data_IF_041068525111
#
_entry.id   IF_041068525111
#
_cell.length_a   1.000
_cell.length_b   1.000
_cell.length_c   1.000
_cell.angle_alpha   90.00
_cell.angle_beta   90.00
_cell.angle_gamma   90.00
#
_symmetry.space_group_name_H-M   'P 1'
#
loop_
_entity.id
_entity.type
_entity.pdbx_description
1 polymer ?
#
# COMPACT_ATOMS: atom_id res chain seq x y z
N UNK A 1 -25.28 -8.27 -29.65
CA UNK A 1 -23.94 -9.22 -28.78
C UNK A 1 -24.89 -10.74 -28.84
N UNK A 2 -24.12 -11.72 -29.92
CA UNK A 2 -24.28 -12.77 -29.71
C UNK A 2 -24.10 -13.08 -28.39
N UNK A 3 -25.49 -14.32 -27.51
CA UNK A 3 -24.83 -15.08 -26.45
C UNK A 3 -23.95 -16.29 -26.99
N UNK A 4 -23.00 -15.56 -25.97
CA UNK A 4 -21.75 -16.86 -26.15
C UNK A 4 -22.54 -17.93 -25.36
N UNK A 5 -22.32 -19.18 -26.47
CA UNK A 5 -23.09 -20.45 -26.15
C UNK A 5 -22.21 -20.93 -25.33
N UNK A 6 -22.10 -21.21 -24.19
CA UNK A 6 -21.40 -21.08 -22.86
C UNK A 6 -21.63 -22.91 -22.75
N UNK A 7 -19.91 -23.62 -23.57
CA UNK A 7 -20.03 -25.28 -23.39
C UNK A 7 -20.06 -25.83 -21.94
N UNK A 8 -20.49 -26.55 -21.95
CA UNK A 8 -20.51 -27.31 -20.45
C UNK A 8 -19.07 -27.12 -20.00
N UNK A 9 -18.82 -26.65 -18.61
CA UNK A 9 -17.40 -27.27 -18.24
C UNK A 9 -17.02 -27.77 -18.23
N UNK A 10 -15.79 -28.71 -19.19
CA UNK A 10 -15.13 -29.70 -19.15
C UNK A 10 -13.95 -30.42 -17.69
N UNK A 11 -14.46 -30.70 -16.81
CA UNK A 11 -13.44 -30.34 -15.31
C UNK A 11 -12.41 -30.88 -14.74
N UNK A 12 -12.62 -32.00 -16.16
CA UNK A 12 -11.04 -32.32 -16.93
C UNK A 12 -10.44 -31.03 -17.42
N UNK A 13 -10.49 -30.45 -18.65
CA UNK A 13 -10.16 -29.34 -19.04
C UNK A 13 -9.39 -28.16 -17.80
N UNK A 14 -8.11 -28.32 -17.75
CA UNK A 14 -7.86 -27.05 -16.64
C UNK A 14 -8.13 -25.94 -17.76
N UNK A 15 -7.80 -24.54 -16.58
CA UNK A 15 -7.73 -23.19 -17.03
C UNK A 15 -6.10 -23.22 -18.10
N UNK A 16 -5.79 -21.74 -18.09
CA UNK A 16 -4.47 -21.99 -18.85
C UNK A 16 -3.75 -20.51 -17.95
N UNK A 17 -2.55 -20.57 -17.58
CA UNK A 17 -1.77 -19.70 -17.35
C UNK A 17 -0.91 -18.85 -18.19
N UNK A 18 -1.28 -18.03 -18.32
CA UNK A 18 -1.05 -16.37 -19.32
C UNK A 18 0.56 -16.06 -19.04
N UNK A 19 1.62 -16.02 -19.43
CA UNK A 19 2.70 -15.03 -19.24
C UNK A 19 3.06 -14.21 -20.30
N UNK A 20 2.85 -13.17 -20.01
CA UNK A 20 3.24 -11.85 -20.52
C UNK A 20 5.07 -11.20 -19.97
N UNK A 21 5.36 -10.29 -21.10
CA UNK A 21 6.20 -9.73 -21.17
C UNK A 21 6.49 -8.77 -21.81
N UNK A 22 6.54 -7.02 -20.63
CA UNK A 22 6.14 -5.80 -21.46
C UNK A 22 7.30 -5.49 -22.40
N UNK A 23 6.48 -4.44 -23.71
CA UNK A 23 7.36 -4.26 -24.56
C UNK A 23 8.30 -2.90 -24.07
N UNK A 24 8.02 -2.33 -22.99
CA UNK A 24 8.86 -1.32 -22.86
C UNK A 24 8.88 -1.13 -21.62
N UNK A 25 9.33 0.22 -20.59
CA UNK A 25 8.75 0.34 -18.66
C UNK A 25 7.50 0.60 -19.00
N UNK A 26 7.05 0.07 -17.89
CA UNK A 26 5.66 0.58 -17.81
C UNK A 26 5.57 1.89 -16.97
N UNK A 27 4.84 2.73 -17.39
CA UNK A 27 4.10 4.31 -15.85
C UNK A 27 3.19 3.71 -15.56
N UNK A 28 3.38 3.14 -14.52
CA UNK A 28 2.19 2.98 -13.17
C UNK A 28 1.86 3.81 -12.19
N UNK A 29 0.86 3.95 -11.88
CA UNK A 29 0.32 4.70 -10.40
C UNK A 29 0.33 3.96 -9.58
N UNK A 30 1.13 3.54 -9.03
CA UNK A 30 1.16 2.59 -7.58
C UNK A 30 0.20 3.49 -6.19
N UNK A 31 -0.63 2.90 -6.01
CA UNK A 31 -1.49 2.96 -4.74
C UNK A 31 -1.38 2.06 -3.29
N UNK A 32 -1.07 2.58 -2.50
CA UNK A 32 -0.56 2.14 -1.25
C UNK A 32 -1.36 1.63 -0.42
N UNK A 33 -1.32 0.83 0.94
CA UNK A 33 -2.25 0.28 1.63
C UNK A 33 -3.28 -0.75 1.56
N UNK A 34 -2.56 -1.73 0.85
CA UNK A 34 -3.74 -3.28 0.07
C UNK A 34 -4.89 -2.64 -0.32
N UNK A 35 -4.75 -1.55 -1.42
CA UNK A 35 -5.50 -1.07 -2.16
C UNK A 35 -6.00 -2.03 -3.57
N UNK A 36 -6.10 -2.85 -3.44
CA UNK A 36 -7.27 -4.49 -3.63
C UNK A 36 -7.88 -5.22 -2.99
N UNK A 37 -7.53 -4.80 -1.39
CA UNK A 37 -8.54 -5.64 -0.60
C UNK A 37 -9.94 -4.96 -0.50
N UNK A 38 -11.02 -5.55 -0.73
CA UNK A 38 -12.57 -5.19 -1.08
C UNK A 38 -12.83 -5.30 0.61
N UNK A 39 -13.08 -4.67 1.41
CA UNK A 39 -13.13 -4.71 2.70
C UNK A 39 -13.55 -3.41 3.13
N UNK A 40 -14.61 -2.97 4.69
CA UNK A 40 -14.81 -1.98 4.75
C UNK A 40 -14.00 -1.81 6.22
N UNK A 41 -12.60 -2.11 5.72
CA UNK A 41 -11.52 -1.35 6.74
C UNK A 41 -10.91 -0.09 5.77
N UNK A 42 -11.11 0.64 5.18
CA UNK A 42 -10.55 1.58 4.04
C UNK A 42 -9.63 1.10 2.79
N UNK A 43 -9.30 -0.07 2.94
CA UNK A 43 -8.30 -0.05 1.90
C UNK A 43 -8.66 0.55 0.29
N UNK A 44 -9.74 0.62 0.06
CA UNK A 44 -10.44 1.08 -1.23
C UNK A 44 -10.36 2.60 -1.21
N UNK A 45 -10.09 3.27 -0.31
CA UNK A 45 -10.32 4.85 -0.08
C UNK A 45 -9.98 5.61 -0.56
N UNK A 46 -8.64 5.20 -0.95
CA UNK A 46 -7.55 6.48 -1.96
C UNK A 46 -8.38 5.85 -3.46
N UNK A 47 -8.68 4.86 -3.86
CA UNK A 47 -8.91 4.65 -5.33
C UNK A 47 -10.61 4.86 -5.04
N UNK A 48 -11.53 4.46 -4.42
CA UNK A 48 -13.10 5.01 -4.75
C UNK A 48 -13.31 6.09 -3.97
N UNK A 49 -12.69 6.88 -2.83
CA UNK A 49 -12.98 8.27 -2.68
C UNK A 49 -12.44 9.75 -3.12
N UNK A 50 -10.90 9.54 -3.14
CA UNK A 50 -9.94 10.09 -3.78
C UNK A 50 -10.07 10.38 -5.12
N UNK A 51 -9.57 8.74 -6.09
CA UNK A 51 -9.30 8.60 -7.36
C UNK A 51 -10.64 8.67 -8.41
N UNK A 52 -11.45 8.15 -7.67
CA UNK A 52 -12.44 8.06 -8.57
C UNK A 52 -13.90 9.19 -7.81
N UNK A 53 -13.81 9.95 -7.05
CA UNK A 53 -14.88 9.96 -6.09
C UNK A 53 -16.13 9.68 -5.93
N UNK A 54 -16.33 8.16 -5.95
CA UNK A 54 -17.41 7.38 -5.77
C UNK A 54 -17.63 7.05 -4.45
N UNK A 55 -18.34 6.86 -3.78
CA UNK A 55 -18.95 6.03 -2.09
C UNK A 55 -18.39 4.52 -2.11
N UNK A 56 -17.55 4.00 -1.64
CA UNK A 56 -15.81 3.31 -1.52
C UNK A 56 -16.99 2.54 -0.76
N UNK A 57 -18.43 2.64 0.00
CA UNK A 57 -18.73 1.77 0.88
C UNK A 57 -19.53 0.89 0.24
N UNK A 58 -20.52 1.33 -0.82
CA UNK A 58 -21.28 0.78 -1.79
C UNK A 58 -20.84 -0.19 -2.58
N UNK A 59 -19.39 0.59 -2.99
CA UNK A 59 -18.53 -0.06 -4.40
C UNK A 59 -18.04 -1.86 -3.31
N UNK A 60 -17.80 -1.97 -2.58
CA UNK A 60 -17.04 -2.64 -1.85
C UNK A 60 -17.83 -3.69 -1.52
N UNK A 61 -19.44 -3.48 -0.90
CA UNK A 61 -20.37 -4.25 -1.02
C UNK A 61 -20.69 -5.27 -2.44
N UNK A 62 -20.36 -4.36 -3.14
CA UNK A 62 -20.67 -5.21 -4.64
C UNK A 62 -19.39 -5.79 -5.56
N UNK A 63 -18.21 -6.03 -4.70
CA UNK A 63 -16.79 -6.62 -5.60
C UNK A 63 -16.60 -6.47 -6.45
N UNK A 64 -16.75 -4.61 -7.43
CA UNK A 64 -16.62 -4.53 -8.56
C UNK A 64 -15.12 -4.16 -8.85
N UNK A 65 -14.54 -4.88 -8.61
CA UNK A 65 -13.43 -5.09 -9.28
C UNK A 65 -12.81 -4.57 -10.90
N UNK A 66 -13.86 -5.66 -11.86
CA UNK A 66 -14.04 -5.07 -13.11
C UNK A 66 -14.14 -3.26 -13.19
N UNK A 67 -15.02 -2.81 -13.07
CA UNK A 67 -15.61 -1.92 -13.12
C UNK A 67 -14.78 -0.62 -12.45
N UNK A 68 -14.86 -0.93 -11.65
CA UNK A 68 -13.07 -0.04 -10.94
C UNK A 68 -11.75 0.13 -12.01
N UNK A 69 -11.86 -1.16 -12.21
CA UNK A 69 -10.66 -1.19 -13.46
C UNK A 69 -10.96 -0.45 -14.80
N UNK A 70 -12.49 -0.92 -15.13
CA UNK A 70 -13.06 0.33 -16.08
C UNK A 70 -12.60 1.91 -16.07
N UNK A 71 -13.21 2.51 -14.70
CA UNK A 71 -13.39 3.67 -14.20
C UNK A 71 -11.50 4.00 -13.93
N UNK A 72 -10.70 3.41 -13.27
CA UNK A 72 -9.42 3.81 -13.66
C UNK A 72 -8.75 3.63 -15.44
N UNK A 73 -9.34 3.19 -15.66
CA UNK A 73 -8.88 3.39 -17.34
C UNK A 73 -9.68 4.48 -17.95
N UNK A 74 -10.88 5.03 -18.13
CA UNK A 74 -11.37 5.73 -18.35
C UNK A 74 -10.80 7.21 -17.75
N UNK A 75 -10.38 7.60 -16.34
CA UNK A 75 -9.87 8.38 -15.76
C UNK A 75 -8.25 8.40 -16.49
N UNK A 76 -6.97 7.58 -16.52
CA UNK A 76 -6.20 7.86 -17.55
C UNK A 76 -6.33 8.76 -19.06
N UNK A 77 -7.46 8.19 -19.82
CA UNK A 77 -7.54 8.02 -20.84
C UNK A 77 -8.32 9.72 -21.23
N UNK A 78 -8.94 10.30 -20.22
CA UNK A 78 -10.35 11.27 -20.27
C UNK A 78 -9.48 11.99 -19.13
N UNK A 79 -8.87 12.04 -18.28
CA UNK A 79 -8.23 13.33 -17.75
C UNK A 79 -6.24 13.43 -17.62
N UNK A 80 -6.08 12.47 -18.16
CA UNK A 80 -4.44 12.46 -17.52
C UNK A 80 -3.80 11.96 -19.65
N UNK A 81 -4.65 12.03 -20.04
CA UNK A 81 -3.81 11.42 -21.44
C UNK A 81 -3.39 10.52 -21.91
N UNK A 82 -3.53 9.48 -21.17
CA UNK A 82 -3.16 8.01 -21.31
C UNK A 82 -1.54 7.54 -20.90
N UNK A 83 -1.04 8.87 -19.90
CA UNK A 83 0.23 8.96 -18.96
C UNK A 83 0.60 7.77 -18.29
N UNK A 84 -0.17 7.20 -17.71
CA UNK A 84 -0.12 6.16 -17.13
C UNK A 84 -1.00 4.91 -17.80
N UNK A 85 0.12 3.98 -17.40
CA UNK A 85 -0.21 2.62 -18.86
C UNK A 85 -1.38 1.70 -17.53
N UNK A 86 -1.07 1.69 -16.44
CA UNK A 86 -1.93 1.49 -15.81
C UNK A 86 -1.64 1.45 -14.20
N UNK A 87 -2.20 0.84 -13.12
CA UNK A 87 -2.38 1.06 -11.93
C UNK A 87 -1.51 0.08 -11.34
N UNK A 88 -0.59 -0.08 -10.35
CA UNK A 88 -0.43 -1.75 -9.29
C UNK A 88 -0.65 -0.86 -8.00
N UNK A 89 -1.39 -2.11 -7.05
CA UNK A 89 -2.09 -2.34 -5.86
C UNK A 89 -2.05 -3.76 -5.19
N UNK A 90 -2.26 -3.79 -4.01
CA UNK A 90 -1.94 -4.77 -3.43
C UNK A 90 -3.01 -5.60 -2.85
N UNK A 91 -2.97 -6.73 -3.05
CA UNK A 91 -4.29 -7.93 -2.19
C UNK A 91 -3.64 -8.86 -1.70
N UNK A 92 -3.66 -9.90 -2.01
CA UNK A 92 -2.77 -10.84 -1.41
C UNK A 92 -1.51 -10.99 -1.71
N UNK A 93 -1.54 -10.34 -2.95
CA UNK A 93 0.08 -10.05 -3.63
C UNK A 93 -0.06 -8.81 -4.35
N UNK A 94 0.62 -8.39 -4.85
CA UNK A 94 0.64 -7.29 -5.97
C UNK A 94 0.06 -7.84 -7.36
N UNK A 95 -0.91 -7.01 -8.01
CA UNK A 95 -1.61 -7.14 -9.07
C UNK A 95 -1.53 -5.79 -9.65
N UNK A 96 -1.66 -5.77 -11.74
CA UNK A 96 -1.60 -4.74 -12.06
C UNK A 96 -2.93 -4.45 -13.14
N UNK A 97 -3.53 -3.32 -12.80
CA UNK A 97 -4.87 -3.07 -13.67
C UNK A 97 -3.93 -2.16 -14.57
N UNK A 98 -3.69 -2.87 -16.44
CA UNK A 98 -2.96 -2.72 -16.86
C UNK A 98 -4.92 -2.28 -18.19
N UNK A 99 -4.43 -0.94 -18.92
CA UNK A 99 -6.15 -0.65 -19.37
C UNK A 99 -5.24 -0.88 -20.64
N UNK A 100 -4.00 -1.21 -21.35
CA UNK A 100 -4.39 -1.46 -22.71
C UNK A 100 -3.15 -2.74 -23.11
N UNK A 101 -3.46 -4.16 -22.89
CA UNK A 101 -2.81 -5.30 -22.74
C UNK A 101 -1.48 -5.08 -24.39
N UNK A 102 -2.69 -5.11 -25.35
CA UNK A 102 -1.77 -5.06 -26.58
C UNK A 102 -0.75 -3.97 -26.95
N UNK A 103 -1.11 -2.80 -26.33
CA UNK A 103 -0.19 -1.58 -26.78
C UNK A 103 1.47 -2.42 -25.80
N UNK A 104 1.18 -2.58 -24.69
CA UNK A 104 2.03 -2.79 -23.75
C UNK A 104 2.91 -4.21 -23.65
N UNK A 105 2.03 -5.15 -23.61
CA UNK A 105 2.74 -6.71 -23.84
C UNK A 105 2.81 -7.23 -25.00
N UNK A 106 3.77 -7.96 -24.89
CA UNK A 106 3.82 -8.98 -25.63
C UNK A 106 3.41 -10.37 -24.67
N UNK A 107 2.77 -11.49 -25.75
CA UNK A 107 2.28 -12.68 -25.16
C UNK A 107 4.28 -13.74 -25.59
N UNK A 108 4.07 -13.99 -24.19
CA UNK A 108 5.66 -14.83 -23.76
C UNK A 108 5.23 -16.12 -24.14
N UNK A 109 3.68 -16.96 -23.07
CA UNK A 109 3.33 -18.06 -23.28
C UNK A 109 2.28 -17.97 -22.75
N UNK A 110 1.24 -18.78 -23.36
CA UNK A 110 0.07 -19.87 -22.77
C UNK A 110 0.08 -21.27 -22.58
N UNK A 111 0.09 -21.50 -21.53
CA UNK A 111 -0.29 -23.28 -20.68
C UNK A 111 -1.29 -23.56 -20.32
N UNK A 112 -1.98 -24.65 -20.65
CA UNK A 112 -2.96 -25.11 -19.74
C UNK A 112 -2.67 -25.72 -18.41
N UNK A 113 -3.34 -25.46 -17.69
CA UNK A 113 -3.32 -25.91 -16.52
C UNK A 113 -3.85 -27.13 -15.92
N UNK A 114 -3.42 -27.93 -14.89
CA UNK A 114 -4.55 -28.98 -14.32
C UNK A 114 -5.81 -28.59 -14.28
N UNK A 115 -6.29 -29.97 -14.70
CA UNK A 115 -8.01 -29.70 -14.45
C UNK A 115 -8.29 -29.98 -13.13
N UNK A 116 -9.89 -29.60 -12.42
CA UNK A 116 -9.83 -30.11 -11.29
C UNK A 116 -9.92 -31.52 -10.20
N UNK A 117 -9.93 -32.36 -11.83
CA UNK A 117 -10.02 -33.76 -11.47
C UNK A 117 -8.82 -34.12 -12.12
N UNK A 118 -7.92 -33.86 -12.98
CA UNK A 118 -6.59 -34.29 -13.36
C UNK A 118 -6.20 -35.62 -12.05
N UNK A 119 -6.03 -36.86 -12.50
CA UNK A 119 -5.60 -38.35 -11.71
C UNK A 119 -4.47 -37.83 -11.22
N UNK A 120 -4.13 -38.09 -10.22
CA UNK A 120 -2.85 -38.40 -9.70
C UNK A 120 -2.18 -36.79 -8.44
N UNK A 121 -2.63 -36.14 -8.64
CA UNK A 121 -2.61 -34.55 -7.89
C UNK A 121 -3.40 -34.16 -7.35
N UNK A 122 -3.66 -33.79 -5.87
CA UNK A 122 -4.54 -33.15 -5.00
C UNK A 122 -5.12 -31.55 -6.01
N UNK A 123 -6.41 -31.53 -6.25
CA UNK A 123 -6.47 -29.99 -7.23
C UNK A 123 -5.85 -29.39 -6.64
N UNK A 124 -5.52 -28.60 -7.39
CA UNK A 124 -4.40 -27.19 -7.31
C UNK A 124 -4.78 -26.15 -6.06
N UNK A 125 -4.54 -26.78 -4.89
CA UNK A 125 -5.48 -25.51 -3.69
C UNK A 125 -5.32 -23.75 -3.99
N UNK A 126 -4.67 -23.39 -4.89
CA UNK A 126 -4.01 -22.55 -5.32
C UNK A 126 -4.91 -20.93 -5.81
N UNK A 127 -5.60 -20.85 -4.50
CA UNK A 127 -6.60 -19.94 -4.16
C UNK A 127 -6.41 -19.01 -3.31
N UNK A 128 -7.11 -18.40 -3.07
CA UNK A 128 -6.82 -17.17 -1.39
C UNK A 128 -6.55 -18.13 -0.27
N UNK A 129 -7.05 -19.15 -0.37
CA UNK A 129 -6.97 -20.65 0.81
C UNK A 129 -6.02 -20.86 0.72
N UNK A 130 -4.89 -21.27 0.00
CA UNK A 130 -3.32 -22.07 -0.15
C UNK A 130 -2.59 -21.61 0.69
N UNK A 131 -2.08 -21.98 1.78
CA UNK A 131 -0.69 -21.62 2.77
C UNK A 131 0.69 -21.53 1.37
N UNK A 132 0.42 -22.51 0.21
CA UNK A 132 1.60 -22.06 -0.77
C UNK A 132 1.64 -20.70 -1.09
N UNK A 133 0.43 -20.20 -1.85
CA UNK A 133 0.73 -18.47 -2.22
C UNK A 133 0.81 -17.77 -1.40
N UNK A 134 0.43 -18.13 -0.06
CA UNK A 134 0.42 -16.88 1.40
C UNK A 134 2.12 -17.31 1.23
N UNK A 135 2.83 -18.03 1.43
CA UNK A 135 4.64 -18.48 1.69
C UNK A 135 5.43 -17.51 0.63
N UNK A 136 4.55 -17.83 -0.87
CA UNK A 136 5.53 -16.87 -1.88
C UNK A 136 4.80 -15.42 -1.30
N UNK A 137 3.74 -15.13 -1.26
CA UNK A 137 3.62 -13.53 -0.65
C UNK A 137 4.68 -13.43 0.37
N UNK A 138 4.41 -13.65 1.49
CA UNK A 138 5.37 -13.67 2.92
C UNK A 138 7.00 -13.88 2.19
N UNK A 139 7.18 -14.14 1.53
CA UNK A 139 8.32 -14.14 1.21
C UNK A 139 9.37 -12.83 0.30
N UNK A 140 7.94 -11.75 0.47
CA UNK A 140 8.43 -10.30 0.18
C UNK A 140 7.81 -9.27 0.70
N UNK A 141 7.61 -9.79 2.12
CA UNK A 141 6.57 -8.51 3.00
C UNK A 141 7.23 -7.12 3.31
N UNK A 142 9.20 -7.12 3.33
CA UNK A 142 9.44 -5.98 3.24
C UNK A 142 9.79 -5.45 1.96
N UNK A 143 9.29 -5.69 0.77
CA UNK A 143 9.43 -4.66 -0.86
C UNK A 143 9.04 -5.39 -1.99
N UNK A 144 8.41 -4.45 -2.83
CA UNK A 144 7.69 -4.99 -4.00
C UNK A 144 8.45 -5.59 -5.25
N UNK A 145 9.47 -6.68 -4.69
CA UNK A 145 9.69 -8.04 -5.69
C UNK A 145 11.21 -7.34 -6.35
N UNK A 146 11.82 -7.28 -5.66
CA UNK A 146 13.67 -7.34 -6.41
C UNK A 146 13.36 -6.87 -7.64
N UNK A 147 13.64 -5.25 -7.75
CA UNK A 147 13.48 -4.53 -8.53
C UNK A 147 13.04 -4.60 -9.76
N UNK A 148 11.53 -5.31 -9.73
CA UNK A 148 10.89 -5.04 -10.73
C UNK A 148 10.05 -3.98 -11.13
N UNK A 149 10.14 -3.71 -9.62
CA UNK A 149 9.33 -1.99 -10.37
C UNK A 149 10.34 -1.21 -9.20
N UNK A 150 10.12 -0.19 -9.70
CA UNK A 150 11.00 1.09 -8.86
C UNK A 150 9.94 2.12 -8.62
N UNK A 151 9.61 2.35 -7.05
CA UNK A 151 8.47 3.24 -6.87
C UNK A 151 9.54 4.81 -6.90
N UNK A 152 8.87 5.79 -7.55
CA UNK A 152 9.52 7.30 -6.79
C UNK A 152 9.20 7.12 -5.30
N UNK A 153 10.35 7.45 -4.69
CA UNK A 153 9.57 8.14 -2.81
C UNK A 153 9.74 9.49 -3.01
N UNK A 154 10.15 10.41 -3.81
CA UNK A 154 10.64 11.98 -4.19
C UNK A 154 9.09 12.52 -4.54
N UNK A 155 8.01 11.92 -5.11
CA UNK A 155 7.09 12.54 -5.09
C UNK A 155 5.66 11.55 -5.46
N UNK A 156 4.89 11.73 -4.12
CA UNK A 156 3.92 10.82 -4.04
C UNK A 156 2.49 11.66 -3.00
N UNK A 157 1.02 11.78 -3.31
CA UNK A 157 0.22 12.29 -2.19
C UNK A 157 0.21 11.11 -1.65
N UNK A 158 0.05 11.84 -0.18
CA UNK A 158 -0.52 11.07 1.28
C UNK A 158 -2.10 12.04 1.84
N UNK A 159 -2.67 11.10 2.46
CA UNK A 159 -4.04 11.90 3.33
C UNK A 159 -3.61 12.73 4.01
N UNK A 160 -2.53 12.54 5.01
CA UNK A 160 -2.03 12.47 6.10
C UNK A 160 -0.88 13.97 6.41
N UNK A 161 -1.24 14.66 5.35
CA UNK A 161 -0.85 16.35 4.98
C UNK A 161 -1.68 17.19 4.82
N UNK A 162 -3.28 16.91 4.84
CA UNK A 162 -4.13 17.84 4.51
C UNK A 162 -4.72 17.64 6.25
N UNK A 163 -5.33 19.06 6.33
CA UNK A 163 -6.13 19.44 7.65
C UNK A 163 -7.03 18.98 7.64
N UNK A 164 -7.10 17.46 7.92
CA UNK A 164 -8.19 16.05 7.94
C UNK A 164 -8.31 15.57 9.41
N UNK A 165 -9.06 15.04 9.67
CA UNK A 165 -9.02 14.05 10.74
C UNK A 165 -9.68 12.76 9.85
N UNK A 166 -8.46 11.91 9.54
CA UNK A 166 -8.84 10.40 9.18
C UNK A 166 -9.12 9.67 9.95
N UNK A 167 -8.89 9.53 11.59
CA UNK A 167 -9.46 8.63 12.52
C UNK A 167 -10.36 9.02 12.86
N UNK A 168 -11.11 10.17 12.81
CA UNK A 168 -12.89 10.64 13.00
C UNK A 168 -13.41 9.07 14.23
N UNK A 169 -12.61 8.76 15.73
CA UNK A 169 -13.63 8.07 15.97
C UNK A 169 -12.65 6.14 15.43
N UNK A 170 -12.57 5.80 14.28
CA UNK A 170 -11.91 4.77 13.68
C UNK A 170 -10.23 4.36 14.19
N UNK A 171 -9.77 3.49 14.31
CA UNK A 171 -8.79 2.62 14.52
C UNK A 171 -7.70 3.07 13.18
N UNK A 172 -8.64 2.98 11.99
CA UNK A 172 -7.64 2.93 10.86
C UNK A 172 -8.33 4.43 10.04
N UNK A 173 -7.26 4.59 9.71
CA UNK A 173 -7.27 6.34 8.67
C UNK A 173 -8.28 5.89 7.83
N UNK A 174 -9.73 6.91 7.48
CA UNK A 174 -10.43 6.97 6.01
C UNK A 174 -10.37 7.94 6.04
N UNK A 175 -11.14 8.04 4.66
CA UNK A 175 -11.13 8.96 3.99
C UNK A 175 -12.64 9.37 3.56
N UNK A 176 -13.75 8.36 4.29
CA UNK A 176 -15.13 8.54 4.16
C UNK A 176 -15.89 9.38 5.09
N UNK A 177 -15.35 9.82 5.56
CA UNK A 177 -15.86 11.45 6.08
C UNK A 177 -14.60 12.54 6.13
N UNK A 178 -14.22 12.57 4.58
CA UNK A 178 -13.86 13.87 4.27
C UNK A 178 -14.56 14.30 3.10
N UNK A 179 -14.46 15.76 3.74
CA UNK A 179 -15.21 17.13 2.70
C UNK A 179 -15.00 16.92 1.35
N UNK A 180 -15.78 16.21 0.44
CA UNK A 180 -15.62 16.84 -0.83
C UNK A 180 -14.93 17.65 -1.86
N UNK A 181 -14.61 18.51 -1.09
CA UNK A 181 -13.41 20.13 -1.44
C UNK A 181 -12.26 19.15 -1.34
N UNK A 182 -12.11 18.87 0.09
CA UNK A 182 -10.98 18.30 0.31
C UNK A 182 -10.23 16.92 -0.74
N UNK A 183 -11.08 16.12 -0.88
CA UNK A 183 -11.13 14.52 -1.78
C UNK A 183 -10.57 15.31 -3.12
N UNK A 184 -11.61 16.55 -3.33
CA UNK A 184 -10.64 16.98 -4.89
C UNK A 184 -9.67 17.67 -4.54
N UNK A 185 -9.07 18.13 -3.46
CA UNK A 185 -7.91 18.61 -3.24
C UNK A 185 -6.93 17.84 -3.87
N UNK A 186 -6.91 16.31 -3.24
CA UNK A 186 -6.31 15.35 -2.93
C UNK A 186 -6.64 14.63 -4.63
N UNK A 187 -7.05 14.73 -5.28
CA UNK A 187 -7.35 13.96 -6.71
C UNK A 187 -6.96 15.34 -7.52
N UNK A 188 -6.96 16.42 -7.46
CA UNK A 188 -6.20 17.29 -8.07
C UNK A 188 -4.49 17.28 -7.96
N UNK A 189 -4.18 16.91 -7.09
CA UNK A 189 -2.76 17.12 -6.17
C UNK A 189 -2.31 15.34 -7.04
N UNK A 190 -3.01 14.47 -7.07
CA UNK A 190 -3.00 13.17 -8.08
C UNK A 190 -2.25 13.08 -9.42
N UNK A 191 -3.55 14.31 -9.66
CA UNK A 191 -3.37 14.65 -11.01
C UNK A 191 -2.36 15.38 -11.71
N UNK A 192 -1.94 16.01 -11.02
CA UNK A 192 -0.73 16.81 -11.03
C UNK A 192 0.52 16.80 -10.83
N UNK A 193 0.66 15.07 -10.12
CA UNK A 193 1.68 14.60 -9.90
C UNK A 193 2.07 13.29 -10.97
N UNK A 194 0.83 12.85 -11.66
CA UNK A 194 0.44 12.26 -13.07
C UNK A 194 1.18 13.00 -14.62
N UNK A 195 0.59 14.49 -14.45
CA UNK A 195 0.80 15.51 -15.46
C UNK A 195 2.60 16.52 -15.31
N UNK A 196 2.71 16.37 -14.10
CA UNK A 196 4.51 16.99 -13.92
C UNK A 196 5.56 16.11 -14.21
N UNK A 197 5.23 15.27 -14.75
CA UNK A 197 6.11 13.96 -15.11
C UNK A 197 6.73 14.12 -16.62
N UNK A 198 7.88 14.53 -16.90
CA UNK A 198 8.28 13.72 -17.93
C UNK A 198 7.70 12.26 -18.35
N UNK A 199 6.76 12.18 -18.99
CA UNK A 199 6.53 10.78 -19.29
C UNK A 199 7.48 9.66 -19.08
N UNK A 200 7.56 8.41 -18.39
CA UNK A 200 8.44 7.37 -18.53
C UNK A 200 8.75 6.74 -19.47
N UNK A 201 7.60 6.62 -20.54
CA UNK A 201 7.57 6.37 -21.69
C UNK A 201 8.88 7.46 -22.62
N UNK A 202 9.75 7.63 -22.19
CA UNK A 202 10.49 8.70 -22.84
C UNK A 202 12.08 8.13 -22.12
N UNK A 203 12.20 7.44 -21.65
CA UNK A 203 13.84 6.71 -21.38
C UNK A 203 14.24 7.38 -20.16
N UNK A 204 14.07 8.07 -19.24
CA UNK A 204 15.15 8.47 -18.08
C UNK A 204 14.29 8.56 -17.00
N UNK A 205 14.15 7.51 -16.16
CA UNK A 205 13.02 7.69 -14.84
C UNK A 205 14.59 8.36 -13.99
N UNK A 206 14.55 9.53 -13.76
CA UNK A 206 15.26 10.41 -12.88
C UNK A 206 16.25 9.32 -11.37
N UNK A 207 17.14 9.31 -11.73
CA UNK A 207 17.47 8.04 -10.02
C UNK A 207 16.88 9.13 -8.45
N UNK A 208 15.72 8.95 -7.99
CA UNK A 208 15.55 8.90 -6.81
C UNK A 208 15.96 8.43 -5.81
N UNK A 209 16.36 9.62 -4.56
CA UNK A 209 16.63 8.80 -2.96
C UNK A 209 15.06 7.44 -2.64
N UNK A 210 16.24 6.54 -2.57
CA UNK A 210 15.51 5.15 -1.75
C UNK A 210 15.07 5.51 -0.57
N UNK A 211 14.07 6.81 -0.26
CA UNK A 211 13.71 6.88 1.48
C UNK A 211 12.92 5.53 1.97
N UNK A 212 12.60 4.56 1.71
CA UNK A 212 12.57 3.19 2.21
C UNK A 212 13.83 2.78 2.77
N UNK A 213 14.84 2.81 1.92
CA UNK A 213 16.26 2.34 2.87
C UNK A 213 16.71 3.16 4.02
N UNK A 214 16.12 4.76 3.38
CA UNK A 214 16.65 5.89 4.92
C UNK A 214 15.82 5.25 5.92
N UNK A 215 14.58 5.11 5.81
CA UNK A 215 13.60 4.69 7.13
C UNK A 215 13.96 3.20 7.77
N UNK A 216 14.27 2.67 6.69
CA UNK A 216 14.94 1.11 7.03
C UNK A 216 16.22 1.19 8.23
N UNK A 217 16.88 1.97 7.83
CA UNK A 217 18.30 2.21 8.80
C UNK A 217 17.81 2.80 10.07
N UNK A 218 16.79 4.03 9.99
CA UNK A 218 15.91 4.30 11.70
C UNK A 218 15.14 3.28 12.33
N UNK A 219 15.05 2.16 11.55
CA UNK A 219 13.82 1.26 12.35
C UNK A 219 14.87 0.40 12.74
N UNK A 220 15.85 -0.21 12.32
CA UNK A 220 17.10 -1.35 12.62
C UNK A 220 17.87 -0.45 13.45
N UNK A 221 18.12 0.93 13.27
CA UNK A 221 18.53 0.93 14.57
C UNK A 221 18.29 1.07 15.81
N UNK A 222 16.63 1.80 15.81
CA UNK A 222 15.89 2.28 17.28
C UNK A 222 15.35 0.89 17.35
N UNK A 223 14.45 0.49 16.68
CA UNK A 223 13.53 -0.24 17.17
C UNK A 223 13.51 -1.14 18.22
N UNK A 224 14.49 -2.20 18.04
CA UNK A 224 14.76 -2.95 19.32
C UNK A 224 15.63 -2.29 20.92
N UNK A 225 16.36 -1.00 20.71
CA UNK A 225 16.66 -0.67 21.45
C UNK A 225 15.90 -0.01 22.04
N UNK A 226 14.74 0.98 21.69
CA UNK A 226 13.26 1.25 22.28
C UNK A 226 12.37 0.50 23.27
N UNK A 227 12.33 -1.06 22.09
CA UNK A 227 11.77 -1.95 23.22
C UNK A 227 12.38 -2.65 24.21
N UNK A 228 13.68 -2.39 24.10
CA UNK A 228 14.60 -3.00 25.24
C UNK A 228 14.61 -1.69 26.18
N UNK A 229 14.47 -0.38 26.32
CA UNK A 229 13.90 0.37 27.40
C UNK A 229 13.05 0.39 27.60
N UNK A 230 12.28 -0.03 27.41
CA UNK A 230 10.81 -0.10 28.02
C UNK A 230 10.76 -1.09 28.95
N UNK A 231 11.58 -2.25 28.76
CA UNK A 231 11.24 -3.25 29.13
C UNK A 231 12.41 -2.96 31.03
N UNK A 232 13.12 -1.77 30.61
CA UNK A 232 14.07 -1.82 31.77
C UNK A 232 13.25 -0.79 33.07
N UNK A 233 13.13 -1.51 34.58
CA UNK A 233 13.08 -1.07 35.50
C UNK A 233 13.78 -0.20 36.22
N UNK A 234 15.10 0.36 36.22
CA UNK A 234 16.22 0.86 37.19
C UNK A 234 15.87 2.17 36.13
N UNK A 235 16.34 3.13 36.77
CA UNK A 235 16.68 4.53 36.42
C UNK A 235 18.30 4.97 35.94
N UNK A 236 19.00 3.94 36.42
CA UNK A 236 20.99 3.60 35.92
C UNK A 236 21.22 3.32 34.89
N UNK A 237 20.58 2.06 34.74
CA UNK A 237 20.21 1.57 33.53
C UNK A 237 19.95 2.10 31.99
N UNK A 238 18.60 2.79 32.77
CA UNK A 238 17.87 3.17 31.43
C UNK A 238 18.22 4.47 30.71
N UNK A 239 19.43 5.67 32.10
CA UNK A 239 19.38 7.26 31.34
C UNK A 239 21.25 6.16 30.90
N UNK A 240 22.15 5.36 31.18
CA UNK A 240 23.33 4.67 30.57
C UNK A 240 22.35 4.23 29.19
N UNK A 241 21.68 3.43 28.69
CA UNK A 241 21.34 2.66 27.66
C UNK A 241 20.63 3.84 26.86
N UNK A 242 19.96 5.10 27.15
CA UNK A 242 19.28 6.01 26.53
C UNK A 242 20.99 7.30 25.81
N UNK A 243 21.49 7.13 26.93
CA UNK A 243 23.01 7.93 26.31
C UNK A 243 23.83 7.35 25.67
N UNK A 244 24.19 6.06 25.96
CA UNK A 244 24.64 5.04 24.63
C UNK A 244 24.03 5.23 23.38
N UNK A 245 22.63 5.43 23.45
CA UNK A 245 22.45 5.38 22.23
C UNK A 245 22.83 7.36 21.20
N UNK A 246 23.08 7.71 22.21
CA UNK A 246 23.38 9.31 21.45
C UNK A 246 24.52 9.85 21.62
N UNK A 247 25.52 8.79 22.33
CA UNK A 247 27.32 9.33 22.64
C UNK A 247 27.30 9.91 20.72
N UNK A 248 27.17 9.15 20.07
CA UNK A 248 27.71 9.73 18.80
C UNK A 248 27.34 11.15 18.44
N UNK A 249 25.98 11.87 18.69
CA UNK A 249 25.79 13.10 18.76
C UNK A 249 26.15 14.12 19.97
N UNK A 250 26.66 13.28 20.79
CA UNK A 250 27.14 14.28 22.12
C UNK A 250 28.37 15.06 21.52
N UNK A 251 28.23 16.59 22.00
CA UNK A 251 29.51 17.21 22.00
C UNK A 251 29.84 17.58 23.66
N UNK A 252 30.98 16.44 24.19
CA UNK A 252 31.16 16.82 25.20
C UNK A 252 31.83 18.15 26.05
N UNK A 253 32.46 18.91 25.08
CA UNK A 253 33.23 20.39 24.84
C UNK A 253 32.11 21.44 25.05
N UNK A 254 30.72 21.23 24.48
CA UNK A 254 29.52 22.02 24.93
C UNK A 254 28.56 21.03 24.69
N UNK A 255 28.34 20.71 26.11
CA UNK A 255 26.71 20.18 26.04
C UNK A 255 25.37 21.05 25.86
N UNK A 256 24.67 20.40 24.70
CA UNK A 256 23.48 21.39 24.52
C UNK A 256 22.45 20.30 23.90
N UNK A 257 21.23 20.16 24.53
CA UNK A 257 19.98 18.84 24.49
C UNK A 257 19.99 19.40 22.56
N UNK A 258 19.38 21.16 22.59
CA UNK A 258 19.01 20.64 21.19
C UNK A 258 19.83 20.93 19.71
N UNK A 259 20.96 20.83 20.06
CA UNK A 259 22.14 20.20 19.02
C UNK A 259 22.31 18.85 19.16
N UNK A 260 22.11 18.30 20.36
CA UNK A 260 22.32 16.70 20.31
C UNK A 260 20.95 16.34 19.58
N UNK A 261 19.88 16.84 19.73
CA UNK A 261 18.60 16.20 19.23
C UNK A 261 18.51 16.49 17.45
N UNK A 262 19.57 17.58 17.23
CA UNK A 262 19.17 17.80 15.90
C UNK A 262 20.23 16.62 15.18
N UNK A 263 21.82 16.67 15.96
CA UNK A 263 22.47 15.91 15.02
C UNK A 263 22.21 14.41 14.62
N UNK A 264 21.41 14.28 16.17
CA UNK A 264 21.03 12.25 16.20
C UNK A 264 19.48 12.07 14.99
N UNK A 265 19.11 13.10 15.18
CA UNK A 265 17.89 13.02 14.00
C UNK A 265 17.97 13.75 12.61
N UNK A 266 19.03 14.29 12.08
CA UNK A 266 19.51 14.55 11.33
C UNK A 266 20.39 13.39 10.42
N UNK A 267 21.09 12.21 11.55
CA UNK A 267 22.57 11.48 10.79
C UNK A 267 21.87 10.60 9.13
N UNK A 268 20.80 10.52 9.05
CA UNK A 268 20.28 9.19 7.98
C UNK A 268 19.79 10.33 6.99
N UNK A 269 19.97 11.62 7.17
CA UNK A 269 18.87 12.11 5.57
C UNK A 269 20.06 12.83 4.96
N UNK A 270 19.82 12.80 3.41
CA UNK A 270 21.31 13.84 2.69
C UNK A 270 21.30 15.11 3.03
N UNK A 271 22.52 15.58 2.88
CA UNK A 271 23.11 16.95 3.37
C UNK A 271 22.01 18.12 2.36
N UNK A 272 21.44 17.23 1.04
CA UNK A 272 20.77 18.53 0.57
C UNK A 272 19.60 18.44 1.07
N UNK A 273 18.89 17.44 1.93
CA UNK A 273 17.42 17.93 2.84
C UNK A 273 17.54 18.68 4.08
N UNK A 274 19.34 18.89 4.82
CA UNK A 274 19.24 19.46 5.45
C UNK A 274 19.80 20.71 5.70
N UNK A 275 20.14 21.63 4.43
CA UNK A 275 20.29 23.05 3.85
C UNK A 275 18.70 23.49 4.49
N UNK A 276 17.49 22.89 4.24
CA UNK A 276 16.51 23.55 4.76
C UNK A 276 15.46 22.51 4.78
N UNK A 277 15.23 22.04 5.66
CA UNK A 277 14.20 20.80 5.93
C UNK A 277 12.58 21.49 5.90
N UNK A 278 12.23 22.25 5.38
CA UNK A 278 11.23 23.43 5.27
C UNK A 278 10.63 22.88 4.10
N UNK A 279 11.26 22.95 2.91
CA UNK A 279 11.61 22.67 1.76
C UNK A 279 12.16 21.45 0.87
N UNK A 280 12.40 20.41 2.12
CA UNK A 280 12.51 19.34 1.45
C UNK A 280 11.74 18.08 1.31
N UNK A 281 11.86 17.15 0.42
CA UNK A 281 11.17 16.19 -0.01
C UNK A 281 9.79 15.79 1.33
N UNK A 282 8.87 15.70 1.12
CA UNK A 282 7.46 15.19 2.10
C UNK A 282 8.46 14.15 2.70
N UNK A 283 8.71 12.87 2.35
CA UNK A 283 9.65 11.56 3.08
C UNK A 283 11.19 12.36 3.72
N UNK A 284 11.50 12.92 3.58
CA UNK A 284 12.87 13.75 4.21
C UNK A 284 12.36 14.25 5.85
N UNK A 285 11.28 15.38 5.53
CA UNK A 285 10.30 15.81 6.78
C UNK A 285 9.80 15.13 7.67
N UNK A 286 9.33 13.68 7.20
CA UNK A 286 8.75 13.02 8.27
C UNK A 286 9.32 12.13 8.87
N UNK A 287 10.73 11.67 7.61
CA UNK A 287 11.51 11.04 8.48
C UNK A 287 12.06 11.81 9.74
N UNK A 288 12.80 13.23 9.33
CA UNK A 288 13.40 14.20 10.21
C UNK A 288 12.13 14.13 11.47
N UNK A 289 11.25 14.57 11.50
CA UNK A 289 9.89 14.78 12.45
C UNK A 289 10.08 13.44 13.08
N UNK A 290 10.14 12.24 12.81
CA UNK A 290 10.01 10.93 13.21
C UNK A 290 10.92 10.67 14.37
N UNK A 291 12.44 10.50 13.83
CA UNK A 291 13.88 10.84 14.48
C UNK A 291 14.08 11.93 15.40
N UNK A 292 13.35 13.20 15.04
CA UNK A 292 13.25 14.29 16.15
C UNK A 292 12.52 13.67 17.43
N UNK A 293 11.59 13.42 17.40
CA UNK A 293 10.53 12.29 18.24
C UNK A 293 11.77 11.09 19.05
N UNK A 294 11.73 10.36 18.46
CA UNK A 294 12.73 9.58 18.69
C UNK A 294 14.11 10.11 19.82
N UNK A 295 15.11 10.88 19.18
CA UNK A 295 16.04 11.80 19.96
C UNK A 295 15.70 12.42 21.02
N UNK A 296 14.45 13.27 20.48
CA UNK A 296 14.02 14.07 21.83
C UNK A 296 13.66 13.06 23.12
N UNK A 297 13.35 11.90 22.87
CA UNK A 297 13.23 10.95 23.84
C UNK A 297 13.90 10.43 25.02
N UNK A 298 15.30 10.11 23.94
CA UNK A 298 16.36 9.67 24.32
C UNK A 298 17.08 10.78 25.46
N UNK A 299 17.13 11.64 25.15
CA UNK A 299 17.78 13.00 25.42
C UNK A 299 16.79 13.34 26.76
N UNK A 300 15.67 13.43 27.21
CA UNK A 300 15.03 13.26 28.47
C UNK A 300 14.77 12.09 29.07
N UNK A 301 14.98 10.99 28.75
CA UNK A 301 15.35 9.81 29.26
C UNK A 301 16.67 9.65 29.65
N UNK A 302 17.59 9.90 29.22
CA UNK A 302 18.89 9.78 29.42
C UNK A 302 19.30 11.16 31.10
N UNK A 303 18.77 12.02 30.71
CA UNK A 303 19.03 13.29 31.92
C UNK A 303 17.49 12.68 32.78
N UNK A 304 16.71 11.92 32.95
CA UNK A 304 15.65 11.79 33.61
C UNK A 304 16.23 11.75 35.29
N UNK A 305 15.37 11.89 35.91
CA UNK A 305 15.60 12.17 37.64
C UNK A 305 14.65 11.08 38.29
N UNK A 306 13.71 10.46 37.59
CA UNK A 306 12.91 9.42 37.94
C UNK A 306 12.25 8.43 36.67
N UNK A 307 12.56 7.28 37.18
CA UNK A 307 11.76 5.99 36.17
C UNK A 307 10.58 5.49 35.85
N UNK A 308 9.79 6.34 36.72
CA UNK A 308 8.39 6.33 36.35
C UNK A 308 8.02 7.45 35.21
N UNK A 309 8.56 8.45 35.04
CA UNK A 309 8.20 9.40 33.82
C UNK A 309 8.98 9.32 32.36
N UNK A 310 10.68 8.43 33.32
CA UNK A 310 11.11 8.08 32.32
C UNK A 310 10.69 6.62 30.97
N UNK A 311 9.96 5.79 32.25
CA UNK A 311 9.48 4.68 31.49
C UNK A 311 8.00 5.28 30.50
N UNK A 312 7.27 6.23 31.27
CA UNK A 312 6.17 6.38 30.33
C UNK A 312 6.63 7.30 29.73
N UNK A 313 7.48 7.99 28.59
CA UNK A 313 7.86 9.05 27.94
C UNK A 313 8.45 7.73 26.65
N UNK A 314 9.28 6.77 27.27
CA UNK A 314 9.35 5.54 26.61
C UNK A 314 7.97 4.75 25.69
N UNK A 315 7.33 4.63 26.56
CA UNK A 315 5.96 3.52 26.37
C UNK A 315 5.50 4.66 25.68
N UNK A 316 5.13 6.07 25.40
CA UNK A 316 4.46 6.82 24.74
C UNK A 316 5.23 7.30 23.55
N UNK A 317 6.20 6.69 23.30
CA UNK A 317 7.20 6.97 22.00
C UNK A 317 6.80 5.50 21.42
N UNK A 318 6.45 4.50 22.16
CA UNK A 318 6.39 3.58 21.32
C UNK A 318 4.87 3.10 20.79
N UNK A 319 4.12 3.94 21.64
CA UNK A 319 2.43 3.62 21.25
C UNK A 319 2.46 4.78 19.65
N UNK A 320 3.16 5.78 20.12
CA UNK A 320 3.30 6.92 18.91
C UNK A 320 3.62 6.24 18.11
N UNK A 321 4.63 5.63 17.04
CA UNK A 321 5.86 4.88 16.58
C UNK A 321 4.99 3.29 16.16
N UNK A 322 4.50 2.69 16.83
CA UNK A 322 3.64 1.87 15.84
C UNK A 322 4.48 0.86 15.51
N UNK A 323 5.48 0.40 15.54
CA UNK A 323 6.38 0.02 14.65
C UNK A 323 6.00 -1.60 14.45
N UNK A 324 6.09 -1.93 13.59
CA UNK A 324 5.90 -3.55 13.10
C UNK A 324 6.41 -4.43 13.46
N UNK A 325 8.07 -4.14 13.48
CA UNK A 325 9.29 -5.07 14.44
C UNK A 325 8.54 -5.73 15.42
N UNK A 326 7.93 -4.67 16.62
CA UNK A 326 7.88 -5.18 17.35
C UNK A 326 6.36 -6.79 17.81
N UNK A 327 6.14 -6.48 16.72
CA UNK A 327 4.75 -7.91 17.00
C UNK A 327 5.36 -8.96 16.03
N UNK A 328 6.64 -8.05 15.26
CA UNK A 328 7.23 -9.64 14.26
C UNK A 328 7.64 -10.70 15.01
N UNK A 329 7.75 -12.00 14.58
CA UNK A 329 7.93 -13.48 14.90
C UNK A 329 9.52 -13.33 14.86
N UNK A 330 10.21 -14.09 15.94
CA UNK A 330 11.45 -14.43 15.87
C UNK A 330 11.92 -15.37 15.74
N UNK A 331 11.66 -16.21 14.40
CA UNK A 331 12.55 -17.50 13.79
C UNK A 331 11.63 -18.26 13.30
N UNK A 332 10.67 -18.51 12.49
CA UNK A 332 9.44 -19.42 12.09
C UNK A 332 10.37 -20.46 12.18
N UNK A 333 9.89 -21.97 11.77
CA UNK A 333 10.34 -23.05 11.19
C UNK A 333 10.57 -22.73 9.56
N UNK A 334 10.92 -23.36 9.10
CA UNK A 334 11.26 -24.28 7.32
C UNK A 334 10.36 -23.75 6.69
N UNK A 335 8.72 -24.65 7.61
CA UNK A 335 7.37 -24.80 6.48
C UNK A 335 6.26 -23.95 7.25
N UNK A 336 6.88 -22.49 8.18
CA UNK A 336 6.33 -21.77 8.90
C UNK A 336 6.45 -20.37 8.56
N UNK A 337 5.61 -19.61 8.49
CA UNK A 337 5.62 -18.04 8.01
C UNK A 337 5.18 -17.42 9.38
N UNK A 338 6.32 -16.18 9.51
CA UNK A 338 5.27 -15.29 10.91
C UNK A 338 3.73 -14.23 10.05
N UNK A 339 2.85 -15.28 10.22
CA UNK A 339 1.62 -15.05 9.49
C UNK A 339 0.70 -13.90 10.39
N UNK A 340 0.30 -12.89 9.53
CA UNK A 340 -0.49 -12.03 9.32
C UNK A 340 -1.56 -11.82 8.87
N UNK A 341 -3.26 -10.89 9.52
CA UNK A 341 -3.72 -10.99 8.05
C UNK A 341 -3.48 -10.22 6.92
N UNK A 342 -3.69 -10.96 5.21
CA UNK A 342 -3.57 -10.42 4.57
C UNK A 342 -5.04 -10.68 3.41
N UNK A 343 -5.61 -9.80 3.02
CA UNK A 343 -6.68 -10.05 2.25
C UNK A 343 -6.61 -11.31 1.43
N UNK A 344 -7.96 -12.36 1.30
CA UNK A 344 -8.97 -12.38 2.42
C UNK A 344 -8.92 -13.08 3.92
N UNK A 345 -7.56 -13.06 3.84
CA UNK A 345 -7.26 -14.22 5.05
C UNK A 345 -6.52 -13.92 6.31
N UNK A 346 -6.94 -14.43 7.65
CA UNK A 346 -6.16 -13.85 9.01
C UNK A 346 -7.18 -13.31 9.94
N UNK A 347 -7.52 -13.64 11.21
CA UNK A 347 -8.45 -13.59 12.44
C UNK A 347 -7.60 -12.14 12.79
N UNK A 348 -8.67 -11.16 13.83
CA UNK A 348 -8.28 -10.69 14.69
C UNK A 348 -7.20 -10.87 15.58
N UNK A 349 -7.16 -11.80 15.52
CA UNK A 349 -5.97 -12.14 16.43
C UNK A 349 -4.63 -12.59 15.91
N UNK A 350 -4.36 -12.51 14.85
CA UNK A 350 -3.03 -12.61 13.90
C UNK A 350 -2.71 -11.60 13.69
N UNK A 351 -3.41 -10.25 13.87
CA UNK A 351 -3.31 -8.81 13.88
C UNK A 351 -3.04 -8.67 15.48
N UNK A 352 -3.13 -8.82 16.19
CA UNK A 352 -2.81 -8.45 17.52
C UNK A 352 -1.46 -9.06 18.36
N UNK A 353 -1.27 -10.71 17.78
CA UNK A 353 -0.44 -11.20 17.96
C UNK A 353 -0.13 -12.45 17.06
N UNK A 354 0.94 -11.61 16.02
CA UNK A 354 1.01 -12.53 14.63
C UNK A 354 2.20 -13.82 15.57
N UNK A 355 1.91 -15.29 14.76
CA UNK A 355 2.59 -16.37 15.40
C UNK A 355 3.07 -16.82 13.78
N UNK A 356 4.13 -18.00 13.95
CA UNK A 356 4.52 -18.89 13.45
C UNK A 356 3.42 -19.97 13.01
N UNK A 357 3.32 -20.03 11.41
CA UNK A 357 2.37 -20.53 11.13
C UNK A 357 2.52 -21.65 9.86
N UNK A 358 2.06 -23.04 9.73
CA UNK A 358 2.04 -23.66 8.55
C UNK A 358 1.02 -23.75 7.64
N UNK A 359 -0.02 -23.25 8.43
CA UNK A 359 -1.52 -23.88 7.56
C UNK A 359 -1.98 -22.18 7.82
N UNK A 360 -2.60 -21.78 6.98
CA UNK A 360 -3.93 -20.42 7.16
C UNK A 360 -4.59 -20.66 8.12
N UNK A 361 -4.93 -19.59 8.88
CA UNK A 361 -5.80 -20.03 10.37
C UNK A 361 -7.45 -20.28 9.71
N UNK A 362 -7.82 -21.24 10.33
CA UNK A 362 -9.39 -21.62 10.23
C UNK A 362 -9.99 -20.75 10.88
N UNK A 363 -11.18 -20.32 10.79
CA UNK A 363 -12.16 -18.90 11.46
C UNK A 363 -13.55 -18.67 11.30
N UNK A 364 -14.13 -18.60 12.25
CA UNK A 364 -15.80 -18.16 11.84
C UNK A 364 -15.79 -16.36 11.26
N UNK A 365 -16.76 -16.45 10.84
CA UNK A 365 -16.96 -14.89 9.69
C UNK A 365 -17.05 -14.02 10.67
N UNK A 366 -17.04 -14.08 12.17
CA UNK A 366 -16.81 -12.89 13.17
C UNK A 366 -15.07 -13.00 13.91
N UNK A 367 -14.64 -13.34 13.77
CA UNK A 367 -13.22 -13.86 13.83
C UNK A 367 -11.89 -13.23 12.77
N UNK A 368 -12.75 -13.24 11.57
CA UNK A 368 -12.00 -12.39 11.13
C UNK A 368 -11.75 -11.12 10.85
N UNK A 369 -10.26 -10.75 10.55
CA UNK A 369 -9.80 -9.30 10.10
C UNK A 369 -10.28 -8.68 9.56
N UNK A 370 -10.72 -9.11 8.62
CA UNK A 370 -11.52 -8.44 7.13
C UNK A 370 -12.92 -8.36 7.20
N UNK A 371 -13.36 -9.39 8.48
CA UNK A 371 -14.79 -9.50 8.50
C UNK A 371 -15.40 -10.12 7.39
N UNK A 372 -16.65 -10.38 7.00
CA UNK A 372 -17.14 -11.17 5.63
C UNK A 372 -16.56 -10.79 4.69
N UNK A 373 -16.53 -11.88 3.51
CA UNK A 373 -16.87 -11.89 2.10
C UNK A 373 -17.84 -10.79 2.14
N UNK A 374 -18.17 -9.66 1.22
CA UNK A 374 -19.47 -8.94 1.03
C UNK A 374 -19.92 -10.53 0.12
N UNK A 375 -21.76 -9.85 0.22
CA UNK A 375 -22.33 -10.98 -0.46
C UNK A 375 -22.18 -11.01 -2.01
N UNK A 376 -21.26 -11.50 -2.36
CA UNK A 376 -20.88 -12.09 -3.79
C UNK A 376 -22.04 -12.28 -4.40
N UNK A 377 -22.09 -12.18 -5.73
CA UNK A 377 -23.58 -12.23 -6.57
C UNK A 377 -23.85 -13.41 -6.11
N UNK A 378 -25.44 -13.85 -6.04
CA UNK A 378 -25.88 -14.44 -5.38
C UNK A 378 -25.77 -15.77 -6.46
N UNK A 379 -25.19 -16.53 -6.66
CA UNK A 379 -25.06 -17.85 -7.30
C UNK A 379 -26.43 -18.39 -6.45
N UNK A 380 -27.54 -17.97 -6.47
CA UNK A 380 -28.91 -19.00 -6.45
C UNK A 380 -29.84 -18.62 -7.09
N UNK A 381 -29.95 -19.13 -8.37
CA UNK A 381 -31.07 -18.92 -9.26
C UNK A 381 -31.14 -20.52 -9.94
N UNK A 382 -32.26 -20.82 -9.42
CA UNK A 382 -32.56 -22.36 -9.88
C UNK A 382 -32.24 -22.79 -11.70
N UNK A 383 -31.79 -23.82 -11.86
CA UNK A 383 -32.03 -24.18 -13.60
C UNK A 383 -32.94 -23.70 -14.34
N UNK A 384 -32.90 -22.83 -15.41
CA UNK A 384 -34.46 -22.16 -15.86
C UNK A 384 -34.34 -20.81 -15.74
N UNK A 385 -34.09 -19.74 -16.77
CA UNK A 385 -34.14 -18.53 -16.89
C UNK A 385 -33.47 -17.54 -16.23
N UNK A 386 -32.02 -17.55 -17.06
CA UNK A 386 -31.54 -15.70 -16.82
C UNK A 386 -32.66 -14.65 -17.44
N UNK A 387 -33.75 -14.04 -16.49
CA UNK A 387 -34.50 -12.46 -16.94
C UNK A 387 -33.31 -11.43 -16.94
N UNK A 388 -33.28 -11.33 -18.28
CA UNK A 388 -32.64 -9.92 -18.76
C UNK A 388 -32.88 -9.04 -18.15
N UNK A 389 -32.16 -8.80 -17.02
CA UNK A 389 -31.95 -7.63 -16.47
C UNK A 389 -30.78 -6.93 -16.69
N UNK A 390 -31.30 -6.06 -17.77
CA UNK A 390 -30.73 -4.70 -18.86
C UNK A 390 -29.94 -3.71 -17.68
N UNK A 391 -28.68 -4.31 -17.69
CA UNK A 391 -27.97 -3.17 -16.49
C UNK A 391 -28.28 -1.64 -17.28
N UNK A 392 -28.80 -0.56 -16.09
CA UNK A 392 -29.22 0.72 -16.77
C UNK A 392 -27.88 1.26 -17.12
N UNK A 393 -27.72 1.98 -18.30
CA UNK A 393 -26.47 2.64 -18.37
C UNK A 393 -26.15 3.50 -17.62
N UNK A 394 -24.77 3.85 -17.32
CA UNK A 394 -24.23 4.51 -16.35
C UNK A 394 -24.70 5.90 -16.47
N UNK A 395 -24.74 6.77 -15.14
CA UNK A 395 -25.19 7.99 -15.65
C UNK A 395 -24.21 8.92 -16.31
N UNK A 396 -24.30 9.67 -17.56
CA UNK A 396 -23.42 10.60 -17.94
C UNK A 396 -22.83 11.19 -17.37
N UNK A 397 -21.12 11.48 -17.05
CA UNK A 397 -20.60 12.43 -17.18
C UNK A 397 -21.04 13.97 -16.58
N UNK A 398 -21.14 14.37 -15.07
CA UNK A 398 -21.78 16.00 -15.46
C UNK A 398 -20.92 16.95 -15.98
N UNK A 399 -20.06 16.88 -17.35
CA UNK A 399 -19.98 17.50 -18.20
C UNK A 399 -20.26 17.15 -19.38
N UNK A 400 -21.37 18.19 -20.46
CA UNK A 400 -21.83 17.16 -21.07
C UNK A 400 -21.00 16.76 -22.45
N UNK A 401 -21.58 16.94 -23.75
CA UNK A 401 -21.34 16.08 -24.81
C UNK A 401 -20.54 17.23 -25.40
N UNK A 402 -19.30 17.52 -25.70
CA UNK A 402 -18.38 18.38 -26.76
C UNK A 402 -17.26 17.22 -27.10
N UNK A 403 -16.82 17.04 -28.25
CA UNK A 403 -15.72 16.36 -28.54
C UNK A 403 -14.89 17.30 -28.68
N UNK A 404 -13.25 16.97 -28.21
CA UNK A 404 -12.03 17.85 -28.61
C UNK A 404 -12.31 18.29 -30.17
N UNK A 405 -12.11 19.61 -30.27
CA UNK A 405 -12.21 20.28 -31.70
C UNK A 405 -10.81 19.30 -32.73
N UNK A 406 -11.45 19.31 -33.89
CA UNK A 406 -9.81 18.34 -34.60
C UNK A 406 -8.59 19.10 -34.53
N UNK A 407 -7.23 18.24 -34.71
CA UNK A 407 -6.15 19.17 -34.44
C UNK A 407 -6.17 19.53 -35.70
N UNK A 408 -5.42 20.88 -35.81
CA UNK A 408 -4.55 21.22 -37.59
C UNK A 408 -4.34 20.73 -37.84
N UNK A 409 -4.67 19.77 -38.88
CA UNK A 409 -3.66 19.56 -39.88
C UNK A 409 -2.12 19.99 -40.35
N UNK A 410 -1.30 19.41 -41.05
CA UNK A 410 0.09 19.88 -40.84
C UNK A 410 0.35 21.44 -41.92
N UNK A 411 -0.65 21.74 -42.38
CA UNK A 411 -0.68 23.40 -43.24
C UNK A 411 -1.68 24.20 -42.45
N UNK A 412 -1.61 24.56 -41.40
CA UNK A 412 -2.18 26.02 -40.85
C UNK A 412 -1.03 26.67 -40.37
N UNK A 413 -1.84 28.39 -40.33
CA UNK A 413 -0.32 28.97 -40.09
C UNK A 413 0.03 29.35 -38.82
N UNK A 414 1.16 28.94 -38.41
CA UNK A 414 2.26 29.46 -37.23
C UNK A 414 1.60 30.52 -36.59
N UNK A 415 1.55 30.61 -35.71
CA UNK A 415 1.25 31.82 -34.38
C UNK A 415 2.20 31.22 -33.45
#
# INVERSE_FOLDING_TARGET
MDKRDFKPKDENAGGYLHTYRTKHTLSLLYIDGMSAGKTQKGTLDSTDAALLQVDAEEHNAHMWDFERGQALCNLTRDEWGNRVDGFLRMEMGFEIILCDFEKHLDVDRITQTAGRKSEGRRPPGGGFGDMTYYRAVASRFDGIGGNRVAINYEDFVTAFTYDVDLFNGSALPRLTNVRNETLSEIHNDVTQLVMSRPSPAYDRIPTTMNWQAVADLVVERYSGRIEYLASVSDLDTLQVEAEELLKPYIDYSARNSSAEIERCAAQFLPVSSLESIATAPLAAQAIHGVTTSICSTLVSSANATDIGNASLAIKDLMSYLQWSTWKRCRGCSIDEVCFIPIWPAGRKQDYENPQCQSSLPGGDRDESYWGGFGPGPRRGGKKGEVEDESYPPPPPPPYGPYPPPPYPGPDGPRW
#
